data_IF_175084419168
#
_entry.id   IF_175084419168
#
_cell.length_a   1.000
_cell.length_b   1.000
_cell.length_c   1.000
_cell.angle_alpha   90.00
_cell.angle_beta   90.00
_cell.angle_gamma   90.00
#
_symmetry.space_group_name_H-M   'P 1'
#
loop_
_entity.id
_entity.type
_entity.pdbx_description
1 polymer ?
#
# COMPACT_ATOMS: atom_id res chain seq x y z
N UNK A 1 -24.26 18.22 -7.25
CA UNK A 1 -25.24 18.55 -6.37
C UNK A 1 -25.68 18.01 -4.99
N UNK A 2 -25.90 18.32 -4.43
CA UNK A 2 -26.19 17.44 -3.45
C UNK A 2 -27.63 17.49 -3.54
N UNK A 3 -28.63 16.62 -3.67
CA UNK A 3 -30.09 16.30 -4.06
C UNK A 3 -31.36 16.02 -2.99
N UNK A 4 -31.00 15.89 -1.90
CA UNK A 4 -31.32 16.10 -0.18
C UNK A 4 -31.95 17.33 -0.25
N UNK A 5 -31.47 18.08 1.19
CA UNK A 5 -32.20 19.17 1.92
C UNK A 5 -31.82 20.81 0.98
N UNK A 6 -32.51 21.54 0.73
CA UNK A 6 -31.87 22.81 0.23
C UNK A 6 -32.71 24.05 1.07
N UNK A 7 -31.87 24.95 1.16
CA UNK A 7 -32.37 26.13 1.95
C UNK A 7 -33.62 26.98 0.76
N UNK A 8 -34.86 26.89 2.00
CA UNK A 8 -35.82 28.02 0.97
C UNK A 8 -35.77 29.50 1.70
N UNK A 9 -34.61 29.83 2.43
CA UNK A 9 -34.54 31.10 2.22
C UNK A 9 -33.24 31.60 3.07
N UNK A 10 -32.29 32.56 2.30
CA UNK A 10 -30.99 33.39 3.12
C UNK A 10 -30.72 33.00 4.39
N UNK A 11 -30.24 32.10 5.12
CA UNK A 11 -30.11 32.88 6.61
C UNK A 11 -29.81 34.35 7.24
N UNK A 12 -30.36 34.31 8.35
CA UNK A 12 -30.11 36.37 8.87
C UNK A 12 -27.89 36.57 8.74
N UNK A 13 -27.96 37.34 8.03
CA UNK A 13 -26.44 37.97 8.30
C UNK A 13 -25.42 37.26 6.79
N UNK A 14 -26.52 36.29 6.07
CA UNK A 14 -25.55 35.90 5.15
C UNK A 14 -26.14 36.56 3.60
N UNK A 15 -25.44 36.40 2.90
CA UNK A 15 -25.42 36.71 1.54
C UNK A 15 -25.39 35.47 0.41
N UNK A 16 -26.17 35.04 -0.58
CA UNK A 16 -25.90 34.66 -1.58
C UNK A 16 -24.77 35.00 -2.61
N UNK A 17 -23.98 33.66 -2.75
CA UNK A 17 -22.96 34.09 -3.71
C UNK A 17 -23.01 33.17 -4.76
N UNK A 18 -23.62 32.21 -4.75
CA UNK A 18 -23.84 31.42 -6.35
C UNK A 18 -25.36 31.16 -5.97
N UNK A 19 -25.95 30.74 -7.34
CA UNK A 19 -27.12 29.99 -7.78
C UNK A 19 -27.39 29.23 -8.92
N UNK A 20 -28.02 28.56 -8.65
CA UNK A 20 -28.64 27.45 -10.10
C UNK A 20 -30.01 27.75 -10.63
N UNK A 21 -30.65 27.38 -11.75
CA UNK A 21 -31.94 27.59 -12.28
C UNK A 21 -32.90 26.53 -10.93
N UNK A 22 -32.67 25.68 -10.16
CA UNK A 22 -33.21 24.54 -9.44
C UNK A 22 -32.82 24.46 -8.01
N UNK A 23 -31.72 25.41 -7.75
CA UNK A 23 -31.39 26.06 -5.93
C UNK A 23 -30.84 27.57 -6.49
N UNK A 24 -31.84 28.43 -5.63
CA UNK A 24 -31.88 29.51 -5.15
C UNK A 24 -30.68 30.39 -4.48
N UNK A 25 -29.63 29.28 -3.57
CA UNK A 25 -29.09 29.40 -2.47
C UNK A 25 -27.75 28.07 -2.56
N UNK A 26 -27.27 28.09 -3.62
CA UNK A 26 -26.23 26.91 -3.72
C UNK A 26 -24.81 27.17 -2.80
N UNK A 27 -24.90 28.71 -2.71
CA UNK A 27 -23.66 28.77 -1.59
C UNK A 27 -24.22 30.34 -1.52
N UNK A 28 -23.55 30.29 -0.13
CA UNK A 28 -24.18 31.62 0.63
C UNK A 28 -22.26 31.83 1.77
N UNK A 29 -22.19 33.23 2.05
CA UNK A 29 -21.27 33.65 2.79
C UNK A 29 -22.11 34.77 3.98
N UNK A 30 -21.53 34.50 5.35
CA UNK A 30 -21.55 35.32 6.32
C UNK A 30 -20.89 36.95 5.64
N UNK A 31 -21.49 37.89 6.30
CA UNK A 31 -21.53 38.83 5.95
C UNK A 31 -20.26 39.78 6.53
N UNK A 32 -20.46 39.33 7.57
CA UNK A 32 -19.10 39.83 8.65
C UNK A 32 -18.63 38.72 9.54
N UNK A 33 -18.30 37.83 9.30
CA UNK A 33 -17.82 36.30 9.99
C UNK A 33 -17.23 35.23 8.16
N UNK A 34 -15.88 34.77 8.44
CA UNK A 34 -15.37 33.83 7.67
C UNK A 34 -16.07 32.25 7.75
N UNK A 35 -17.23 32.49 7.54
CA UNK A 35 -18.47 31.50 7.26
C UNK A 35 -19.15 31.50 5.79
N UNK A 36 -18.50 30.28 5.30
CA UNK A 36 -19.31 29.78 4.11
C UNK A 36 -19.99 28.47 4.43
N UNK A 37 -20.79 28.31 3.15
CA UNK A 37 -22.02 27.47 2.50
C UNK A 37 -22.34 26.88 1.60
N UNK A 38 -21.86 25.79 0.99
CA UNK A 38 -22.04 25.26 -0.05
C UNK A 38 -22.86 24.11 -0.17
N UNK A 39 -23.76 23.74 -1.45
CA UNK A 39 -24.98 23.15 -1.26
C UNK A 39 -24.19 21.49 -2.44
N UNK A 40 -23.11 21.69 -2.65
CA UNK A 40 -22.73 20.91 -3.48
C UNK A 40 -20.88 20.57 -2.77
N UNK A 41 -20.26 19.06 -3.67
CA UNK A 41 -19.08 18.68 -2.76
C UNK A 41 -18.04 19.38 -3.80
N UNK A 42 -16.97 20.26 -3.33
CA UNK A 42 -15.80 20.20 -3.52
C UNK A 42 -14.73 19.46 -3.73
N UNK A 43 -14.70 18.40 -2.97
CA UNK A 43 -14.07 17.30 -2.47
C UNK A 43 -13.91 16.50 -3.52
N UNK A 44 -15.34 16.10 -4.86
CA UNK A 44 -15.45 15.47 -5.55
C UNK A 44 -14.57 15.47 -6.99
N UNK A 45 -14.15 14.65 -7.52
CA UNK A 45 -13.71 14.93 -8.96
C UNK A 45 -14.58 15.33 -9.93
N UNK A 46 -15.75 15.00 -9.48
CA UNK A 46 -17.39 15.77 -10.58
C UNK A 46 -17.28 17.10 -10.58
N UNK A 47 -16.51 17.80 -9.70
CA UNK A 47 -16.61 19.14 -9.58
C UNK A 47 -15.38 19.53 -10.01
N UNK A 48 -15.67 20.34 -11.40
CA UNK A 48 -14.32 20.72 -11.96
C UNK A 48 -13.23 21.24 -11.38
N UNK A 49 -14.23 22.43 -10.56
CA UNK A 49 -13.03 23.59 -9.79
C UNK A 49 -12.65 23.23 -8.23
N UNK A 50 -13.58 22.17 -7.98
CA UNK A 50 -13.61 21.99 -6.22
C UNK A 50 -12.29 22.04 -5.34
N UNK A 51 -11.13 21.19 -5.89
CA UNK A 51 -9.67 21.83 -5.51
C UNK A 51 -9.03 23.40 -5.45
N UNK A 52 -9.75 23.77 -6.35
CA UNK A 52 -9.35 25.61 -5.93
C UNK A 52 -10.09 26.07 -5.34
N UNK A 53 -11.51 25.85 -5.04
CA UNK A 53 -12.25 26.02 -4.08
C UNK A 53 -11.35 26.17 -2.60
N UNK A 54 -11.57 24.44 -2.31
CA UNK A 54 -10.88 23.99 -0.94
C UNK A 54 -9.52 24.97 -0.71
N UNK A 55 -8.67 25.13 -1.82
CA UNK A 55 -7.49 26.07 -1.60
C UNK A 55 -7.69 27.68 -1.20
N UNK A 56 -8.58 27.90 -1.96
CA UNK A 56 -9.02 29.41 -1.47
C UNK A 56 -9.47 29.46 -0.35
N UNK A 57 -10.13 28.53 0.01
CA UNK A 57 -10.89 28.92 1.75
C UNK A 57 -9.29 28.25 2.60
N UNK A 58 -8.78 27.15 2.58
CA UNK A 58 -7.00 26.94 3.22
C UNK A 58 -5.91 28.12 3.31
N UNK A 59 -5.94 28.27 2.14
CA UNK A 59 -4.60 28.95 2.08
C UNK A 59 -4.95 30.64 1.76
N UNK A 60 -6.09 31.19 1.25
CA UNK A 60 -6.44 32.59 1.14
C UNK A 60 -7.20 32.52 2.10
N UNK A 61 -8.62 31.99 2.74
CA UNK A 61 -9.48 32.65 3.88
C UNK A 61 -8.55 32.19 4.88
N UNK A 62 -8.41 30.85 5.29
CA UNK A 62 -7.56 30.90 6.36
C UNK A 62 -6.24 31.34 7.12
N UNK A 63 -5.41 31.06 5.90
CA UNK A 63 -4.28 32.12 6.04
C UNK A 63 -3.43 30.87 6.28
N UNK A 64 -3.33 29.61 5.95
CA UNK A 64 -2.78 27.99 5.92
C UNK A 64 -1.89 28.28 4.87
N UNK A 65 -0.33 28.26 5.33
CA UNK A 65 0.41 28.43 4.34
C UNK A 65 0.83 27.70 4.01
N UNK A 66 1.20 27.13 2.46
CA UNK A 66 1.74 25.54 1.75
C UNK A 66 3.04 25.39 2.08
N UNK A 67 3.47 24.48 2.69
CA UNK A 67 4.54 23.62 2.83
C UNK A 67 4.96 23.73 4.60
N UNK A 68 6.26 22.71 4.32
CA UNK A 68 6.70 22.69 5.90
C UNK A 68 7.02 20.87 6.69
N UNK A 69 5.72 20.56 6.29
CA UNK A 69 5.17 18.96 6.61
C UNK A 69 6.35 18.67 7.05
N UNK A 70 7.56 17.63 5.82
CA UNK A 70 8.80 17.24 6.07
C UNK A 70 9.76 17.12 6.95
N UNK A 71 9.88 18.70 7.44
CA UNK A 71 10.82 19.43 8.02
C UNK A 71 10.29 19.41 9.66
N UNK A 72 8.77 19.65 9.72
CA UNK A 72 8.09 19.72 10.75
C UNK A 72 8.06 17.84 11.18
N UNK A 73 7.79 17.11 10.47
CA UNK A 73 7.97 15.05 10.64
C UNK A 73 8.86 14.93 11.20
N UNK A 74 10.27 15.52 10.63
CA UNK A 74 11.75 15.21 11.24
C UNK A 74 12.20 16.05 12.17
N UNK A 75 11.85 16.58 12.64
CA UNK A 75 11.98 17.35 14.48
C UNK A 75 11.10 16.72 15.17
N UNK A 76 9.80 16.50 14.69
CA UNK A 76 8.65 15.60 15.70
C UNK A 76 9.58 14.03 15.81
N UNK A 77 9.60 13.30 14.73
CA UNK A 77 10.49 12.23 15.17
C UNK A 77 12.17 11.88 16.07
N UNK A 78 12.50 13.42 15.77
CA UNK A 78 14.01 13.40 16.80
C UNK A 78 13.50 13.67 18.02
N UNK A 79 12.57 14.75 18.43
CA UNK A 79 12.03 15.14 19.79
C UNK A 79 11.10 13.56 20.32
N UNK A 80 11.00 12.85 19.86
CA UNK A 80 10.27 11.68 20.47
C UNK A 80 11.05 10.87 20.88
N UNK A 81 11.59 10.40 19.54
CA UNK A 81 12.85 9.37 19.69
C UNK A 81 13.79 9.58 20.58
N UNK A 82 14.57 11.18 20.73
CA UNK A 82 15.50 11.26 21.60
C UNK A 82 16.77 11.14 21.26
N UNK A 83 17.90 11.35 21.79
CA UNK A 83 19.31 11.09 20.94
C UNK A 83 19.39 9.47 21.59
N UNK A 84 19.27 8.97 22.23
CA UNK A 84 19.42 7.72 22.65
C UNK A 84 19.02 6.30 21.97
N UNK A 85 17.59 6.56 22.07
CA UNK A 85 17.01 5.26 21.88
C UNK A 85 17.12 5.24 20.37
N UNK A 86 16.64 3.28 19.90
CA UNK A 86 16.66 2.98 18.51
C UNK A 86 15.58 2.57 18.48
N UNK A 87 15.20 2.42 16.85
CA UNK A 87 14.00 2.01 16.43
C UNK A 87 13.95 1.10 15.60
N UNK A 88 12.86 -0.08 15.74
CA UNK A 88 13.19 -1.21 15.20
C UNK A 88 11.74 -0.99 14.08
N UNK A 89 11.82 -1.45 12.40
CA UNK A 89 10.35 -1.32 12.28
C UNK A 89 10.56 -2.54 10.97
N UNK A 90 9.54 -3.17 10.32
CA UNK A 90 9.17 -3.91 9.22
C UNK A 90 9.22 -3.43 8.15
N UNK A 91 9.95 -3.67 7.53
CA UNK A 91 10.05 -3.02 6.09
C UNK A 91 9.78 -3.87 4.63
N UNK A 92 8.53 -3.71 3.96
CA UNK A 92 8.26 -5.13 3.27
C UNK A 92 8.97 -4.35 1.63
N UNK A 93 9.35 -3.32 1.26
CA UNK A 93 9.66 -2.78 -0.26
C UNK A 93 8.21 -2.49 -0.31
N UNK A 94 7.13 -1.78 0.21
CA UNK A 94 6.34 -1.24 -0.32
C UNK A 94 6.09 0.02 -0.05
N UNK A 95 5.34 1.06 -0.60
CA UNK A 95 6.05 2.30 -0.71
C UNK A 95 5.73 2.92 0.75
N UNK A 96 5.09 2.74 1.38
CA UNK A 96 4.62 3.12 3.04
C UNK A 96 5.67 2.68 3.52
N UNK A 97 5.90 1.61 3.65
CA UNK A 97 7.06 1.20 4.48
C UNK A 97 8.64 1.40 3.94
N UNK A 98 8.65 1.88 2.85
CA UNK A 98 10.18 2.86 2.48
C UNK A 98 9.94 4.25 2.54
N UNK A 99 8.64 5.13 2.37
CA UNK A 99 8.81 6.42 2.55
C UNK A 99 9.14 6.28 4.32
N UNK A 100 8.17 5.63 5.07
CA UNK A 100 8.48 6.03 6.54
C UNK A 100 9.93 5.65 6.92
N UNK A 101 10.69 4.30 5.86
CA UNK A 101 11.89 4.17 6.72
C UNK A 101 13.03 5.49 6.19
N UNK A 102 12.65 5.91 5.26
CA UNK A 102 13.12 7.03 4.55
C UNK A 102 13.20 7.95 5.81
N UNK A 103 12.48 8.15 6.27
CA UNK A 103 12.24 9.28 6.96
C UNK A 103 12.60 9.07 8.53
N UNK A 104 12.75 7.48 8.96
CA UNK A 104 13.42 7.43 9.82
C UNK A 104 14.82 7.97 9.55
N UNK A 105 15.58 7.58 8.83
CA UNK A 105 16.86 7.66 8.31
C UNK A 105 17.33 9.18 8.52
N UNK A 106 16.67 9.94 7.69
CA UNK A 106 17.26 11.45 7.82
C UNK A 106 16.78 12.07 9.04
N UNK A 107 16.01 11.38 9.96
CA UNK A 107 15.76 12.04 11.15
C UNK A 107 16.95 11.51 12.88
N UNK A 108 17.35 9.95 12.33
CA UNK A 108 18.18 9.75 12.91
C UNK A 108 19.25 8.70 12.57
N UNK A 109 19.24 8.43 11.47
CA UNK A 109 20.14 7.71 10.96
C UNK A 109 20.54 6.24 11.08
N UNK A 110 21.58 5.47 11.36
CA UNK A 110 21.78 4.48 11.64
C UNK A 110 21.18 3.90 13.29
N UNK A 111 20.34 4.52 13.38
CA UNK A 111 19.82 4.28 14.78
C UNK A 111 18.38 3.69 14.48
N UNK A 112 18.28 3.98 13.06
CA UNK A 112 16.94 3.31 12.69
C UNK A 112 17.01 1.69 11.98
N UNK A 113 17.02 0.72 12.24
CA UNK A 113 16.63 -1.01 12.10
C UNK A 113 15.62 -1.21 11.17
N UNK A 114 15.71 -1.32 10.34
CA UNK A 114 14.84 -1.81 9.14
C UNK A 114 14.77 -3.56 9.20
N UNK A 115 14.21 -4.68 9.17
CA UNK A 115 14.06 -5.79 9.23
C UNK A 115 12.83 -6.10 7.76
N UNK A 116 13.63 -6.63 6.63
CA UNK A 116 13.09 -7.33 5.92
C UNK A 116 12.51 -8.85 5.58
N UNK A 117 11.34 -9.46 5.84
CA UNK A 117 11.26 -10.88 5.96
C UNK A 117 11.16 -11.37 4.45
N UNK A 118 11.92 -12.24 3.97
CA UNK A 118 11.45 -12.97 2.42
C UNK A 118 10.74 -14.13 3.22
N UNK A 119 9.43 -14.00 2.77
CA UNK A 119 8.22 -15.33 3.16
C UNK A 119 7.92 -16.24 2.10
N UNK A 120 9.19 -16.02 1.38
CA UNK A 120 9.09 -17.14 -0.28
C UNK A 120 7.46 -16.73 -0.94
N UNK A 121 6.82 -15.86 -0.36
CA UNK A 121 5.63 -15.58 -1.47
C UNK A 121 5.60 -14.15 -2.32
N UNK A 122 6.47 -13.23 -1.92
CA UNK A 122 6.67 -12.01 -2.76
C UNK A 122 6.76 -12.07 -4.38
N UNK A 123 7.00 -10.85 -4.55
CA UNK A 123 7.11 -11.12 -6.39
C UNK A 123 8.03 -12.08 -6.98
N UNK A 124 8.82 -11.86 -8.17
CA UNK A 124 9.99 -12.54 -8.39
C UNK A 124 10.99 -11.41 -8.60
N UNK A 125 12.09 -11.83 -7.79
CA UNK A 125 13.59 -11.02 -7.75
C UNK A 125 12.82 -9.90 -6.40
N UNK A 126 11.49 -9.70 -5.86
CA UNK A 126 11.08 -8.61 -5.20
C UNK A 126 12.21 -8.04 -3.99
N UNK A 127 12.43 -9.55 -3.18
CA UNK A 127 13.50 -9.54 -2.14
C UNK A 127 14.63 -8.18 -2.54
N UNK A 128 15.41 -9.24 -3.38
CA UNK A 128 16.90 -8.78 -4.07
C UNK A 128 16.62 -7.21 -4.20
N UNK A 129 15.56 -6.78 -5.27
CA UNK A 129 15.63 -5.71 -5.82
C UNK A 129 15.36 -4.35 -4.80
N UNK A 130 13.93 -4.86 -3.62
CA UNK A 130 14.27 -3.67 -3.30
C UNK A 130 15.02 -3.63 -2.04
N UNK A 131 15.51 -4.96 -1.57
CA UNK A 131 16.69 -4.66 -0.45
C UNK A 131 18.07 -3.83 -1.06
N UNK A 132 18.20 -4.03 -2.30
CA UNK A 132 19.35 -2.98 -3.09
C UNK A 132 18.90 -1.21 -2.79
N UNK A 133 18.06 -1.73 -3.15
CA UNK A 133 16.85 -0.20 -3.53
C UNK A 133 17.35 0.21 -1.91
N UNK A 134 16.92 -0.07 -0.70
CA UNK A 134 16.67 0.62 0.22
C UNK A 134 17.76 0.38 1.36
N UNK A 135 18.78 -0.65 0.92
CA UNK A 135 20.01 -0.68 1.52
C UNK A 135 20.91 0.18 1.12
N UNK A 136 21.34 0.13 -0.34
CA UNK A 136 22.43 0.62 -1.18
C UNK A 136 22.03 2.13 -1.82
N UNK A 137 20.84 2.39 -2.19
CA UNK A 137 20.40 3.80 -2.60
C UNK A 137 19.56 4.34 -1.21
N UNK A 138 19.11 4.24 -0.58
CA UNK A 138 18.80 4.88 0.56
C UNK A 138 19.25 4.89 2.00
N UNK A 139 20.31 3.97 1.99
CA UNK A 139 21.05 3.99 2.97
C UNK A 139 20.95 3.27 4.02
N UNK A 140 19.91 2.64 3.94
CA UNK A 140 18.72 1.80 5.38
C UNK A 140 19.49 1.15 6.37
N UNK A 141 19.51 0.80 7.36
CA UNK A 141 20.48 0.09 7.64
C UNK A 141 19.13 -1.30 7.93
N UNK A 142 19.53 -2.21 6.99
CA UNK A 142 18.25 -3.26 6.62
C UNK A 142 19.15 -4.57 6.48
N UNK A 143 18.39 -5.50 7.47
CA UNK A 143 18.43 -6.89 7.88
C UNK A 143 17.36 -7.42 7.05
N UNK A 144 17.97 -8.37 6.06
CA UNK A 144 17.19 -9.31 4.88
C UNK A 144 17.01 -10.81 5.85
N UNK A 145 16.19 -11.08 6.05
CA UNK A 145 15.99 -12.71 6.87
C UNK A 145 15.48 -13.38 5.91
N UNK A 146 15.68 -14.95 5.59
CA UNK A 146 15.29 -15.74 4.35
C UNK A 146 14.30 -16.78 5.40
N UNK A 147 13.12 -16.34 4.87
CA UNK A 147 12.13 -17.32 5.79
C UNK A 147 11.46 -18.70 5.03
N UNK A 148 12.00 -18.55 3.76
CA UNK A 148 10.98 -18.97 2.73
C UNK A 148 10.86 -20.37 2.76
N UNK A 149 11.67 -21.52 3.28
CA UNK A 149 11.48 -22.75 3.62
C UNK A 149 10.17 -22.76 4.74
N UNK A 150 10.48 -21.92 6.20
CA UNK A 150 9.67 -22.31 7.32
C UNK A 150 7.92 -21.52 6.74
N UNK A 151 8.01 -20.58 5.92
CA UNK A 151 6.29 -19.70 4.89
C UNK A 151 6.26 -21.37 4.12
N UNK A 152 6.34 -21.89 3.44
CA UNK A 152 6.00 -22.82 2.53
C UNK A 152 5.81 -24.10 3.64
N UNK A 153 6.80 -23.90 3.88
CA UNK A 153 6.57 -25.43 4.98
C UNK A 153 4.74 -25.68 5.81
N UNK A 154 4.72 -24.33 6.41
CA UNK A 154 3.50 -24.14 7.08
C UNK A 154 2.41 -23.98 6.22
N UNK A 155 2.76 -23.73 4.83
CA UNK A 155 1.56 -23.16 3.91
C UNK A 155 1.30 -24.51 3.12
N UNK A 156 2.12 -26.14 3.30
CA UNK A 156 1.80 -27.02 2.69
C UNK A 156 0.51 -27.78 3.01
N UNK A 157 -0.54 -28.17 2.06
CA UNK A 157 -1.87 -28.87 2.58
C UNK A 157 -2.57 -27.63 2.85
N UNK A 158 -2.75 -26.37 2.42
CA UNK A 158 -3.96 -25.60 3.24
C UNK A 158 -4.31 -24.85 2.46
N UNK A 159 -5.29 -24.98 1.78
CA UNK A 159 -6.15 -24.87 0.65
C UNK A 159 -7.09 -23.58 1.01
N UNK A 160 -7.31 -23.31 2.25
CA UNK A 160 -8.05 -22.16 2.55
C UNK A 160 -7.77 -21.08 2.29
N UNK A 161 -8.38 -19.76 1.73
CA UNK A 161 -7.34 -18.76 1.72
C UNK A 161 -7.59 -17.67 3.30
N UNK A 162 -8.93 -18.01 4.22
CA UNK A 162 -8.42 -17.27 5.55
C UNK A 162 -7.21 -17.95 6.13
N UNK A 163 -7.24 -19.33 6.26
CA UNK A 163 -6.40 -20.10 7.27
C UNK A 163 -4.79 -19.66 6.68
N UNK A 164 -4.63 -19.62 5.07
CA UNK A 164 -3.38 -19.06 4.44
C UNK A 164 -2.82 -17.85 4.99
N UNK A 165 -4.20 -16.51 5.35
CA UNK A 165 -3.68 -15.14 5.87
C UNK A 165 -3.47 -15.44 7.17
N UNK A 166 -3.71 -16.45 7.61
CA UNK A 166 -3.70 -16.55 9.39
C UNK A 166 -1.74 -17.15 9.26
N UNK A 167 -1.88 -17.99 8.63
CA UNK A 167 -0.72 -18.80 9.19
C UNK A 167 0.65 -17.71 8.25
N UNK A 168 0.17 -16.87 6.98
CA UNK A 168 1.77 -15.92 6.98
C UNK A 168 1.53 -14.88 7.96
N UNK A 169 -0.01 -14.19 8.81
CA UNK A 169 0.76 -13.37 9.59
C UNK A 169 1.40 -13.69 10.78
N UNK A 170 0.91 -14.66 11.20
CA UNK A 170 1.37 -15.41 12.43
C UNK A 170 2.83 -15.59 12.67
N UNK A 171 3.10 -16.07 11.13
CA UNK A 171 4.61 -16.73 10.59
C UNK A 171 5.57 -15.33 10.82
N UNK A 172 4.97 -14.39 10.20
CA UNK A 172 5.82 -12.95 9.70
C UNK A 172 5.74 -12.34 11.22
N UNK A 173 4.92 -12.64 12.31
CA UNK A 173 5.06 -12.02 13.71
C UNK A 173 6.11 -12.39 14.55
N UNK A 174 6.15 -14.02 14.69
CA UNK A 174 7.21 -15.04 15.34
C UNK A 174 8.48 -14.83 14.58
N UNK A 175 8.60 -14.41 13.28
CA UNK A 175 10.37 -14.07 12.74
C UNK A 175 10.44 -12.74 13.09
N UNK A 176 9.52 -11.82 12.71
CA UNK A 176 10.20 -10.45 13.14
C UNK A 176 10.40 -10.73 14.93
N UNK A 177 9.76 -10.75 15.57
CA UNK A 177 10.21 -11.03 16.84
C UNK A 177 11.33 -11.39 17.34
N UNK A 178 11.71 -13.02 16.86
CA UNK A 178 12.92 -13.88 16.64
C UNK A 178 13.93 -12.80 16.31
N UNK A 179 14.50 -11.75 15.35
CA UNK A 179 15.16 -10.81 14.98
C UNK A 179 15.27 -9.49 15.57
N UNK A 180 14.34 -8.91 15.92
CA UNK A 180 14.12 -7.88 17.10
C UNK A 180 14.81 -8.47 18.29
N UNK A 181 14.72 -9.42 18.76
CA UNK A 181 15.10 -9.65 20.15
C UNK A 181 16.87 -9.96 19.63
N UNK A 182 17.27 -10.49 19.03
CA UNK A 182 18.44 -10.47 18.21
C UNK A 182 19.47 -9.35 18.05
N UNK A 183 18.15 -8.40 17.49
CA UNK A 183 19.02 -6.85 17.50
C UNK A 183 18.97 -5.91 18.95
N UNK A 184 18.03 -6.64 19.55
CA UNK A 184 18.09 -5.53 20.97
C UNK A 184 18.91 -6.01 21.87
N UNK A 185 19.67 -7.82 21.71
CA UNK A 185 20.71 -7.92 22.37
C UNK A 185 22.14 -7.26 21.52
N UNK A 186 22.40 -6.85 20.58
CA UNK A 186 22.95 -6.42 19.92
C UNK A 186 23.03 -5.09 20.15
N UNK A 187 22.30 -4.30 19.98
CA UNK A 187 22.01 -2.81 20.45
C UNK A 187 22.62 -2.33 22.08
N UNK A 188 21.67 -3.70 22.75
CA UNK A 188 22.09 -3.33 24.21
C UNK A 188 23.97 -3.70 24.76
N UNK A 189 24.75 -4.33 23.81
CA UNK A 189 26.21 -4.27 23.85
C UNK A 189 26.79 -2.79 23.61
N UNK A 190 26.37 -1.98 22.68
CA UNK A 190 27.08 -1.06 22.51
C UNK A 190 26.11 0.36 23.36
N UNK A 191 25.20 -0.44 24.93
CA UNK A 191 24.93 0.44 25.97
C UNK A 191 23.61 1.38 25.43
N UNK A 192 22.93 0.78 24.78
CA UNK A 192 21.75 1.51 23.91
C UNK A 192 20.32 0.41 23.85
N UNK A 193 18.79 1.03 23.68
CA UNK A 193 18.03 0.10 23.72
C UNK A 193 17.16 0.31 23.00
N UNK A 194 16.30 -0.58 22.20
CA UNK A 194 14.98 -0.33 21.44
C UNK A 194 13.71 -0.37 21.87
N UNK A 195 13.41 1.08 21.67
CA UNK A 195 12.40 1.65 22.64
C UNK A 195 11.19 1.57 21.85
N UNK A 196 11.07 1.67 20.27
CA UNK A 196 10.02 2.12 19.32
C UNK A 196 9.87 0.89 18.38
N UNK A 197 8.98 0.95 17.86
CA UNK A 197 8.35 0.47 16.42
C UNK A 197 8.06 0.91 15.39
N UNK A 198 8.39 1.44 13.85
CA UNK A 198 7.96 1.68 13.28
C UNK A 198 6.93 1.41 12.55
N UNK A 199 5.63 1.61 12.34
CA UNK A 199 4.23 1.63 11.67
C UNK A 199 4.33 2.46 10.59
N UNK A 200 3.97 1.62 9.43
CA UNK A 200 3.82 3.13 7.91
C UNK A 200 2.46 3.49 8.34
N UNK A 201 1.67 3.39 9.03
CA UNK A 201 0.20 3.33 8.97
C UNK A 201 -0.35 4.55 8.88
N UNK A 202 -1.39 4.65 7.71
CA UNK A 202 -1.99 6.01 6.93
C UNK A 202 -3.12 6.52 7.54
N UNK A 203 -3.57 7.76 7.41
CA UNK A 203 -4.82 8.47 7.60
C UNK A 203 -5.81 7.24 7.86
N UNK A 204 -6.50 6.81 6.62
CA UNK A 204 -7.06 6.12 5.92
C UNK A 204 -7.67 4.94 6.88
N UNK A 205 -6.13 4.36 7.76
CA UNK A 205 -6.19 3.29 8.71
C UNK A 205 -6.19 3.71 9.82
N UNK A 206 -6.11 4.82 10.11
CA UNK A 206 -6.97 5.49 11.93
C UNK A 206 -8.33 5.67 11.42
N UNK A 207 -8.84 6.59 10.53
CA UNK A 207 -10.56 6.64 10.17
C UNK A 207 -11.07 5.34 10.60
N UNK A 208 -10.71 4.38 9.76
CA UNK A 208 -11.56 3.31 10.16
C UNK A 208 -11.30 2.40 11.35
N UNK A 209 -10.45 2.84 12.24
CA UNK A 209 -9.94 1.91 13.49
C UNK A 209 -10.80 2.89 14.93
N UNK A 210 -11.15 4.07 13.86
CA UNK A 210 -11.83 5.08 15.42
C UNK A 210 -13.18 4.84 15.03
N UNK A 211 -13.68 4.36 13.97
CA UNK A 211 -15.41 4.29 13.68
C UNK A 211 -16.39 3.36 14.53
N UNK A 212 -16.41 3.44 15.46
CA UNK A 212 -17.51 2.56 16.96
C UNK A 212 -19.01 2.84 16.40
N UNK A 213 -19.35 2.76 15.10
CA UNK A 213 -20.43 2.74 14.78
C UNK A 213 -21.41 2.03 13.42
N UNK A 214 -21.26 0.99 13.37
CA UNK A 214 -21.67 0.19 12.31
C UNK A 214 -20.98 -0.96 12.07
N UNK A 215 -21.74 -2.42 11.27
CA UNK A 215 -21.09 -3.89 10.86
C UNK A 215 -20.08 -3.07 9.84
N UNK A 216 -19.30 -2.66 9.79
CA UNK A 216 -17.95 -2.69 9.17
C UNK A 216 -17.37 -4.31 9.62
N UNK A 217 -17.32 -5.59 8.64
CA UNK A 217 -17.07 -6.13 8.80
C UNK A 217 -15.10 -5.85 9.08
N UNK A 218 -14.69 -6.77 9.80
CA UNK A 218 -13.37 -6.51 10.57
C UNK A 218 -12.55 -7.10 9.48
N UNK A 219 -12.66 -6.15 7.83
CA UNK A 219 -12.19 -6.40 7.02
C UNK A 219 -10.47 -5.97 6.72
N UNK A 220 -10.07 -5.56 8.13
CA UNK A 220 -8.05 -5.14 8.60
C UNK A 220 -7.85 -5.17 9.35
N UNK A 221 -7.91 -6.39 9.96
CA UNK A 221 -7.53 -6.71 11.28
C UNK A 221 -6.24 -7.05 11.60
N UNK A 222 -5.33 -6.58 10.17
CA UNK A 222 -4.08 -7.89 9.45
C UNK A 222 -3.27 -6.85 8.83
N UNK A 223 -3.39 -5.80 8.90
CA UNK A 223 -2.60 -4.83 8.17
C UNK A 223 -1.92 -3.85 8.17
N UNK A 224 -1.50 -4.07 9.64
CA UNK A 224 -0.48 -3.44 10.60
C UNK A 224 0.01 -4.55 11.64
N UNK A 225 1.36 -4.07 12.00
CA UNK A 225 1.82 -4.79 12.82
C UNK A 225 0.78 -4.89 14.10
N UNK A 226 -0.19 -4.67 14.54
CA UNK A 226 -0.91 -4.69 15.83
C UNK A 226 -1.36 -5.88 16.29
N UNK A 227 -0.65 -7.20 15.98
CA UNK A 227 -0.42 -8.61 16.45
C UNK A 227 0.65 -8.44 17.39
N UNK A 228 1.90 -7.70 16.74
CA UNK A 228 2.81 -7.82 17.69
C UNK A 228 2.68 -7.15 19.06
N UNK A 229 2.12 -6.42 19.56
CA UNK A 229 1.72 -5.11 20.41
C UNK A 229 1.77 -5.92 21.70
N UNK A 230 0.35 -7.17 21.51
CA UNK A 230 0.06 -7.29 22.98
C UNK A 230 1.33 -7.90 23.69
N UNK A 231 2.44 -8.74 22.99
CA UNK A 231 3.18 -8.84 23.68
C UNK A 231 5.02 -8.10 23.97
N UNK A 232 4.49 -7.33 22.93
CA UNK A 232 6.00 -6.40 22.40
C UNK A 232 6.31 -4.90 23.43
N UNK A 233 6.88 -4.68 24.14
CA UNK A 233 6.82 -3.74 25.50
C UNK A 233 7.94 -2.18 24.14
N UNK A 234 7.10 -2.12 23.03
CA UNK A 234 7.76 -0.82 22.53
C UNK A 234 6.78 -0.02 22.25
N UNK A 235 7.13 1.01 22.06
CA UNK A 235 6.34 2.25 21.76
C UNK A 235 6.16 2.52 20.62
N UNK A 236 5.08 2.75 19.80
CA UNK A 236 4.75 3.00 18.16
C UNK A 236 5.15 4.29 17.91
N UNK A 237 5.70 4.17 16.58
CA UNK A 237 6.22 5.65 16.18
C UNK A 237 5.43 5.20 14.46
N UNK A 238 4.59 6.11 14.48
CA UNK A 238 3.54 6.06 13.36
C UNK A 238 4.00 7.59 12.28
N UNK A 239 4.89 7.63 11.91
CA UNK A 239 5.11 9.00 10.96
C UNK A 239 4.17 9.46 9.52
N UNK A 240 3.47 8.51 8.97
CA UNK A 240 2.62 8.74 7.87
C UNK A 240 0.64 8.62 8.31
N UNK A 241 0.74 8.49 9.83
CA UNK A 241 -0.51 8.51 10.24
C UNK A 241 -1.51 9.49 9.71
N UNK A 242 -1.15 10.78 9.12
CA UNK A 242 -1.55 12.05 9.05
C UNK A 242 -1.72 12.78 7.52
N UNK A 243 -1.35 11.19 6.83
CA UNK A 243 -1.18 11.39 5.21
C UNK A 243 -2.23 10.57 4.61
N UNK A 244 -2.66 10.69 3.46
CA UNK A 244 -3.20 10.06 2.64
C UNK A 244 -2.35 9.06 1.51
N UNK A 245 -2.68 8.33 0.84
CA UNK A 245 -1.70 7.57 -0.15
C UNK A 245 -0.70 8.30 -1.77
N UNK A 246 -1.44 9.38 -1.87
CA UNK A 246 -0.97 9.87 -2.80
C UNK A 246 -0.24 11.18 -2.46
N UNK A 247 -0.32 11.57 -0.75
CA UNK A 247 0.61 12.49 -0.34
C UNK A 247 1.68 11.49 -0.38
N UNK A 248 2.03 10.52 0.50
CA UNK A 248 2.91 9.92 1.18
C UNK A 248 3.61 9.85 -0.25
N UNK A 249 3.06 9.27 -1.84
CA UNK A 249 3.52 9.09 -2.94
C UNK A 249 4.34 10.28 -3.12
N UNK A 250 3.86 11.67 -2.92
CA UNK A 250 4.58 12.86 -3.23
C UNK A 250 5.73 13.26 -2.49
N UNK A 251 5.23 12.72 -1.01
CA UNK A 251 6.48 12.83 0.16
C UNK A 251 7.68 11.69 -0.60
N UNK A 252 7.74 10.79 -1.41
CA UNK A 252 8.74 9.72 -1.32
C UNK A 252 9.04 10.43 -2.77
N UNK A 253 8.35 11.15 -3.70
CA UNK A 253 9.11 11.52 -4.42
C UNK A 253 10.10 13.61 -4.26
N UNK A 254 9.60 13.78 -3.13
CA UNK A 254 10.51 14.93 -2.32
C UNK A 254 11.79 14.51 -1.56
N UNK A 255 11.53 12.91 -1.24
CA UNK A 255 12.16 12.18 -0.55
C UNK A 255 13.60 11.48 -1.43
N UNK A 256 13.30 11.82 -2.89
CA UNK A 256 14.21 11.50 -4.00
C UNK A 256 14.18 9.82 -3.83
N UNK A 257 13.17 9.31 -3.55
CA UNK A 257 12.91 7.42 -3.86
C UNK A 257 12.44 7.35 -5.58
N UNK A 258 13.19 6.05 -5.88
CA UNK A 258 12.88 6.17 -7.05
C UNK A 258 11.26 6.20 -7.73
N UNK A 259 11.03 6.44 -8.76
CA UNK A 259 9.38 6.74 -8.72
C UNK A 259 8.65 5.29 -9.27
N UNK A 260 9.49 4.39 -9.82
CA UNK A 260 8.96 2.99 -9.81
C UNK A 260 8.80 2.27 -8.86
N UNK A 261 9.50 2.61 -7.60
CA UNK A 261 8.85 2.42 -6.36
C UNK A 261 7.86 2.75 -5.79
N UNK A 262 7.79 4.22 -5.93
CA UNK A 262 6.71 5.23 -5.32
C UNK A 262 5.72 4.77 -5.84
N UNK A 263 5.50 4.35 -7.31
CA UNK A 263 3.99 4.20 -7.75
C UNK A 263 3.90 2.59 -8.44
N UNK A 264 4.37 1.76 -7.41
CA UNK A 264 3.92 0.33 -7.39
C UNK A 264 2.75 0.01 -7.34
N UNK A 265 1.97 -1.07 -7.86
CA UNK A 265 0.81 -1.10 -7.31
C UNK A 265 0.64 -1.72 -6.11
N UNK A 266 -0.42 -1.79 -5.31
CA UNK A 266 -0.40 -2.11 -3.49
C UNK A 266 -0.15 -3.86 -4.33
N UNK A 267 0.54 -4.24 -3.39
CA UNK A 267 1.02 -6.21 -3.35
C UNK A 267 0.43 -6.38 -1.62
N UNK A 268 -0.24 -7.28 -1.53
CA UNK A 268 -1.20 -7.78 -0.10
C UNK A 268 0.26 -8.58 0.37
N UNK A 269 -0.09 -8.46 1.95
CA UNK A 269 1.04 -8.83 2.92
C UNK A 269 1.45 -10.38 2.49
N UNK A 270 -0.17 -11.18 2.41
CA UNK A 270 0.01 -12.45 2.08
C UNK A 270 0.49 -12.74 0.72
N UNK A 271 1.10 -11.66 -0.28
CA UNK A 271 1.67 -11.97 -1.53
C UNK A 271 0.80 -13.35 -2.58
N UNK A 272 1.75 -13.81 -3.54
CA UNK A 272 1.36 -14.40 -4.14
C UNK A 272 0.43 -15.42 -3.55
N UNK A 273 0.67 -16.22 -2.11
CA UNK A 273 0.00 -17.37 -1.59
C UNK A 273 -1.62 -17.29 -1.80
N UNK A 274 -2.22 -15.79 -1.76
CA UNK A 274 -3.49 -15.77 -2.19
C UNK A 274 -3.95 -15.14 -3.43
N UNK A 275 -3.29 -15.50 -4.46
CA UNK A 275 -3.26 -15.39 -6.13
C UNK A 275 -3.18 -17.23 -6.47
N UNK A 276 -2.25 -17.95 -5.68
CA UNK A 276 -2.68 -19.59 -5.83
C UNK A 276 -3.34 -19.67 -5.30
N UNK A 277 -4.78 -20.37 -5.94
CA UNK A 277 -5.72 -20.93 -5.64
C UNK A 277 -5.65 -22.21 -5.75
N UNK A 278 -5.99 -22.88 -4.10
CA UNK A 278 -6.15 -24.37 -3.46
C UNK A 278 -4.67 -24.09 -3.11
N UNK A 279 -3.98 -25.33 -2.96
CA UNK A 279 -2.59 -25.32 -2.01
C UNK A 279 -1.52 -24.54 -2.85
N UNK A 280 -0.53 -23.89 -1.79
CA UNK A 280 0.64 -23.27 -2.20
C UNK A 280 1.96 -24.02 -1.67
N UNK A 281 1.96 -24.57 -2.86
CA UNK A 281 3.64 -25.16 -3.15
C UNK A 281 4.81 -24.55 -3.89
N UNK A 282 6.34 -24.65 -3.58
CA UNK A 282 7.17 -23.96 -3.94
C UNK A 282 7.01 -24.08 -5.29
N UNK A 283 6.57 -24.80 -6.26
CA UNK A 283 6.52 -25.09 -7.83
C UNK A 283 5.22 -23.90 -7.80
N UNK A 284 4.36 -23.92 -7.47
CA UNK A 284 2.76 -23.10 -7.66
C UNK A 284 2.99 -22.00 -7.43
N UNK A 285 4.17 -21.26 -6.63
CA UNK A 285 4.67 -20.14 -6.45
C UNK A 285 5.55 -19.87 -7.31
N UNK A 286 6.79 -20.67 -7.83
CA UNK A 286 7.24 -20.35 -9.26
C UNK A 286 6.53 -19.94 -10.45
N UNK A 287 5.74 -20.73 -10.55
CA UNK A 287 4.96 -20.59 -11.67
C UNK A 287 3.97 -19.01 -11.76
N UNK A 288 3.15 -18.65 -10.54
CA UNK A 288 2.43 -17.82 -10.34
C UNK A 288 3.69 -16.52 -10.09
N UNK A 289 4.89 -16.64 -10.03
CA UNK A 289 6.15 -15.62 -9.63
C UNK A 289 6.22 -15.33 -11.29
N UNK A 290 6.41 -16.37 -12.22
CA UNK A 290 7.29 -16.43 -13.13
C UNK A 290 5.99 -15.38 -14.19
N UNK A 291 4.84 -16.37 -14.38
CA UNK A 291 4.02 -15.31 -14.69
C UNK A 291 3.20 -13.99 -14.58
N UNK A 292 3.24 -13.49 -13.16
CA UNK A 292 2.86 -12.21 -12.50
C UNK A 292 4.20 -11.27 -13.24
N UNK A 293 5.53 -12.15 -13.11
CA UNK A 293 6.76 -11.21 -13.72
C UNK A 293 6.63 -10.31 -15.20
N UNK A 294 6.18 -11.60 -16.30
CA UNK A 294 6.06 -12.01 -17.63
C UNK A 294 4.32 -10.59 -17.77
N UNK A 295 3.53 -10.55 -17.17
CA UNK A 295 2.31 -10.12 -17.24
C UNK A 295 2.90 -8.27 -16.95
N UNK A 296 3.78 -8.05 -15.81
CA UNK A 296 3.55 -7.05 -15.38
C UNK A 296 4.68 -6.23 -16.26
N UNK A 297 5.21 -6.84 -16.45
CA UNK A 297 6.63 -6.73 -17.85
C UNK A 297 5.84 -6.13 -18.97
N UNK A 298 5.33 -6.62 -19.62
CA UNK A 298 4.78 -6.63 -20.78
C UNK A 298 3.56 -4.98 -20.62
N UNK A 299 3.07 -4.87 -19.58
CA UNK A 299 2.14 -3.81 -19.17
C UNK A 299 2.97 -2.86 -19.00
N UNK A 300 4.10 -2.32 -18.26
CA UNK A 300 5.02 -1.57 -18.19
C UNK A 300 5.70 -1.37 -19.64
N UNK A 301 6.16 -2.12 -20.36
CA UNK A 301 6.31 -1.78 -22.17
C UNK A 301 5.45 -0.94 -22.75
N UNK A 302 3.99 -1.66 -22.58
CA UNK A 302 2.90 -0.74 -23.19
C UNK A 302 2.87 0.48 -22.57
N UNK A 303 3.42 0.90 -21.53
CA UNK A 303 3.13 2.34 -20.77
C UNK A 303 1.79 2.10 -20.05
N UNK A 304 1.21 0.85 -20.00
CA UNK A 304 -0.29 1.18 -19.27
C UNK A 304 0.05 0.80 -17.34
N UNK A 305 1.42 1.02 -17.24
CA UNK A 305 1.00 0.42 -15.31
C UNK A 305 0.23 1.82 -14.82
N UNK A 306 0.37 2.95 -15.18
CA UNK A 306 0.09 4.05 -14.13
C UNK A 306 -1.33 4.11 -14.96
N UNK A 307 -1.73 3.73 -15.18
CA UNK A 307 -3.08 3.78 -15.86
C UNK A 307 -4.51 2.14 -15.36
N UNK A 308 -3.66 1.53 -14.81
CA UNK A 308 -4.15 0.23 -13.76
C UNK A 308 -4.08 0.63 -12.44
N UNK A 309 -4.97 0.72 -12.07
CA UNK A 309 -4.71 0.85 -10.23
C UNK A 309 -3.93 -0.97 -9.31
N UNK A 310 -4.38 -2.03 -10.37
CA UNK A 310 -3.88 -2.53 -9.77
C UNK A 310 -4.02 -3.67 -10.58
N UNK A 311 -2.63 -4.20 -11.09
CA UNK A 311 -2.01 -5.91 -12.01
C UNK A 311 -1.57 -7.19 -11.18
N UNK A 312 -1.85 -8.48 -11.43
CA UNK A 312 -1.68 -9.38 -11.04
C UNK A 312 -2.27 -10.64 -12.38
N UNK A 313 -1.25 -12.03 -12.01
CA UNK A 313 -1.72 -13.17 -12.53
C UNK A 313 -2.04 -14.20 -11.32
N UNK A 314 -2.70 -14.28 -11.12
CA UNK A 314 -3.56 -15.89 -10.49
C UNK A 314 -3.40 -17.48 -11.30
N UNK A 315 -2.91 -18.17 -10.28
CA UNK A 315 -2.90 -19.84 -11.01
C UNK A 315 -4.17 -20.60 -10.17
N UNK A 316 -4.72 -20.91 -11.31
CA UNK A 316 -5.98 -21.83 -10.98
C UNK A 316 -5.87 -23.29 -10.83
N UNK A 317 -6.27 -23.78 -9.95
CA UNK A 317 -6.48 -24.94 -9.36
C UNK A 317 -6.55 -26.53 -10.67
N UNK A 318 -6.62 -26.01 -11.84
CA UNK A 318 -7.27 -26.60 -13.05
C UNK A 318 -6.27 -26.61 -13.82
N UNK A 319 -6.28 -28.03 -14.60
CA UNK A 319 -5.48 -28.33 -15.81
C UNK A 319 -6.25 -28.08 -16.93
N UNK A 320 -6.01 -27.54 -18.22
CA UNK A 320 -6.72 -27.43 -19.82
C UNK A 320 -5.78 -28.38 -20.27
N UNK A 321 -6.16 -28.77 -21.71
CA UNK A 321 -5.35 -29.56 -22.41
C UNK A 321 -5.29 -28.27 -23.62
N UNK A 322 -3.80 -28.53 -24.05
CA UNK A 322 -2.94 -27.83 -24.73
C UNK A 322 -2.38 -28.53 -25.65
N UNK A 323 -1.76 -28.04 -27.04
CA UNK A 323 -0.88 -28.61 -28.28
C UNK A 323 0.34 -27.42 -27.90
N UNK A 324 1.65 -28.18 -27.35
CA UNK A 324 2.67 -27.39 -27.75
C UNK A 324 3.85 -27.78 -28.57
N UNK A 325 4.40 -27.37 -29.85
CA UNK A 325 4.83 -28.24 -30.96
C UNK A 325 4.08 -29.04 -30.87
N UNK A 326 4.72 -30.64 -31.32
CA UNK A 326 3.76 -31.98 -31.65
C UNK A 326 3.10 -32.54 -30.92
N UNK A 327 3.28 -32.32 -29.43
CA UNK A 327 2.93 -33.06 -28.41
C UNK A 327 1.74 -32.54 -27.57
N UNK A 328 0.95 -33.17 -26.85
CA UNK A 328 -0.64 -32.15 -26.09
C UNK A 328 0.12 -32.67 -25.09
N UNK A 329 0.09 -31.51 -24.22
CA UNK A 329 0.01 -31.22 -23.47
C UNK A 329 -1.42 -30.82 -21.94
N UNK A 330 -1.26 -31.08 -20.53
CA UNK A 330 -2.16 -31.17 -19.78
C UNK A 330 -1.60 -30.56 -18.30
N UNK A 331 -1.82 -28.64 -19.04
CA UNK A 331 -1.09 -27.75 -18.01
C UNK A 331 -1.92 -26.96 -17.00
N UNK A 332 -1.36 -25.77 -16.71
CA UNK A 332 -2.25 -25.35 -15.63
C UNK A 332 -2.88 -23.93 -16.08
N UNK A 333 -3.85 -23.01 -15.91
CA UNK A 333 -4.57 -21.78 -16.38
C UNK A 333 -3.99 -20.90 -15.38
N UNK A 334 -3.50 -20.04 -16.15
CA UNK A 334 -3.67 -18.59 -15.44
C UNK A 334 -4.77 -17.50 -15.74
N UNK A 335 -4.95 -16.54 -14.23
CA UNK A 335 -6.08 -15.50 -14.82
C UNK A 335 -5.53 -14.23 -14.80
N UNK A 336 -5.59 -13.80 -15.45
CA UNK A 336 -4.87 -12.32 -15.69
C UNK A 336 -6.00 -11.25 -15.02
N UNK A 337 -5.87 -10.46 -14.31
CA UNK A 337 -6.79 -9.81 -13.47
C UNK A 337 -5.92 -8.24 -13.63
N UNK A 338 -6.67 -6.95 -14.18
CA UNK A 338 -6.65 -6.05 -13.85
C UNK A 338 -7.56 -4.79 -13.14
N UNK A 339 -7.52 -3.78 -13.15
CA UNK A 339 -8.72 -3.05 -12.61
C UNK A 339 -8.23 -1.61 -12.44
N UNK A 340 -9.45 -0.88 -12.82
CA UNK A 340 -9.27 0.62 -12.34
C UNK A 340 -10.12 1.14 -10.98
N UNK A 341 -9.61 1.86 -10.59
CA UNK A 341 -10.33 2.24 -9.38
C UNK A 341 -10.38 3.90 -8.82
N UNK A 342 -10.96 4.31 -8.45
CA UNK A 342 -10.94 5.79 -7.53
C UNK A 342 -10.59 5.94 -6.21
N UNK A 343 -11.40 4.62 -5.54
CA UNK A 343 -11.29 4.74 -3.81
C UNK A 343 -10.89 3.31 -3.61
N UNK A 344 -10.43 2.03 -4.44
CA UNK A 344 -10.42 0.67 -4.23
C UNK A 344 -11.19 0.25 -3.56
N UNK A 345 -12.65 0.86 -3.48
CA UNK A 345 -13.91 0.11 -2.49
C UNK A 345 -14.64 -0.07 -4.36
N UNK A 346 -14.80 0.27 -4.72
CA UNK A 346 -15.46 0.22 -6.08
C UNK A 346 -14.44 -0.03 -7.33
N UNK A 347 -14.43 -1.06 -8.09
CA UNK A 347 -13.40 -1.18 -9.37
C UNK A 347 -14.49 -1.90 -10.44
N UNK A 348 -13.85 -1.28 -11.92
CA UNK A 348 -14.26 -1.70 -12.88
C UNK A 348 -12.74 -2.69 -13.68
N UNK A 349 -13.08 -3.67 -14.19
CA UNK A 349 -11.98 -4.45 -15.25
C UNK A 349 -11.18 -3.31 -16.27
N UNK A 350 -9.89 -3.32 -16.19
CA UNK A 350 -9.46 -2.79 -17.47
C UNK A 350 -9.37 -2.74 -18.08
N UNK A 351 -9.80 -1.86 -19.48
CA UNK A 351 -10.09 -2.43 -20.82
C UNK A 351 -8.86 -2.32 -21.70
N UNK A 352 -7.60 -3.31 -21.90
CA UNK A 352 -6.23 -3.88 -22.52
C UNK A 352 -7.07 -3.89 -23.63
N UNK A 353 -5.68 -3.00 -24.20
CA UNK A 353 -5.59 -3.19 -25.59
C UNK A 353 -5.44 -5.02 -26.14
N UNK A 354 -5.74 -5.50 -27.51
CA UNK A 354 -5.83 -6.34 -27.62
C UNK A 354 -4.44 -6.72 -28.50
N UNK A 355 -3.43 -6.57 -28.63
CA UNK A 355 -2.23 -6.67 -29.15
C UNK A 355 -1.56 -6.74 -28.08
N UNK A 356 -1.59 -6.03 -26.76
CA UNK A 356 -0.81 -6.12 -25.38
C UNK A 356 -1.27 -7.67 -24.82
N UNK A 357 -2.76 -7.70 -24.54
CA UNK A 357 -2.78 -9.17 -24.53
C UNK A 357 -2.73 -10.48 -25.16
N UNK A 358 -2.15 -10.45 -26.21
CA UNK A 358 -2.63 -11.26 -27.44
C UNK A 358 -0.69 -11.72 -27.00
N UNK A 359 0.47 -10.65 -26.88
CA UNK A 359 1.35 -10.59 -26.39
C UNK A 359 1.90 -11.42 -25.23
N UNK A 360 0.72 -11.04 -23.80
CA UNK A 360 0.89 -11.29 -22.93
C UNK A 360 0.82 -13.05 -22.30
N UNK A 361 -0.11 -13.44 -23.20
CA UNK A 361 -0.96 -14.68 -23.32
C UNK A 361 0.09 -15.41 -23.90
N UNK A 362 0.93 -15.10 -25.21
CA UNK A 362 1.65 -15.85 -25.64
C UNK A 362 3.06 -16.19 -24.88
N UNK A 363 3.45 -14.79 -24.43
CA UNK A 363 4.37 -15.08 -24.05
C UNK A 363 4.55 -16.01 -22.25
N UNK A 364 3.65 -15.66 -21.68
CA UNK A 364 3.34 -17.07 -20.59
C UNK A 364 3.62 -18.21 -21.04
N UNK A 365 2.65 -18.52 -22.08
CA UNK A 365 2.12 -19.87 -22.65
C UNK A 365 3.58 -20.19 -23.13
N UNK A 366 4.35 -19.57 -23.51
CA UNK A 366 6.06 -19.87 -24.03
C UNK A 366 6.93 -20.41 -23.66
N UNK A 367 6.76 -19.34 -22.10
CA UNK A 367 8.47 -18.94 -20.97
C UNK A 367 7.82 -19.85 -19.77
N UNK A 368 6.54 -19.88 -19.78
CA UNK A 368 6.27 -20.51 -18.29
C UNK A 368 6.15 -21.88 -18.26
N UNK A 369 6.67 -22.90 -17.86
CA UNK A 369 6.84 -24.32 -17.42
C UNK A 369 6.10 -24.79 -17.01
N UNK A 370 4.75 -25.30 -17.23
CA UNK A 370 3.67 -25.60 -16.71
C UNK A 370 2.41 -24.88 -16.34
N UNK A 371 2.29 -23.89 -17.29
CA UNK A 371 1.34 -23.28 -18.07
C UNK A 371 0.74 -23.20 -19.25
N UNK A 372 -0.39 -23.38 -19.84
CA UNK A 372 -0.62 -24.26 -21.04
C UNK A 372 -1.89 -23.27 -21.57
N UNK A 373 -2.90 -22.32 -20.49
CA UNK A 373 -3.73 -21.57 -21.11
C UNK A 373 -3.57 -20.36 -20.20
N UNK A 374 -4.22 -19.35 -21.07
CA UNK A 374 -3.92 -17.85 -19.90
C UNK A 374 -5.27 -17.03 -20.34
#
# INVERSE_FOLDING_TARGET
MSHGDSLSAAPLGFKVIAKTASSPFVAVEHEEKKIYGIQFHPEVTHTPEGTMLLKNFVSGICGIASGGWSMTEIERIRTIVGPTAEVIGAVSGGVDSTVAAKLLNIAIGDRFHAIMVDNGVMRLNECEEASVELREKLGINLTVVNAVDLFLGKLQGVTDPEKKRKIIGNTFIEVFEAEAAKLEAEVGKKGRKIEFLLQGTLYPDVIESVSFKGPSATIKTHHNVGGLLANMKLKLIEPLRELFKDEVRALGELLNIDSNLIWRHPFPGPGIAIRVLGEVTPDQVRIAREADYIYIQEIKKAGLYRKISQAYAALLPVKAVGVMGDHRTYEQVIALRAVETKDFMTADWFEFPYDVLKTISSRIINEVKGVNRC
#
